data_IF_081542606837
#
_entry.id   IF_081542606837
#
_cell.length_a   1.000
_cell.length_b   1.000
_cell.length_c   1.000
_cell.angle_alpha   90.00
_cell.angle_beta   90.00
_cell.angle_gamma   90.00
#
_symmetry.space_group_name_H-M   'P 1'
#
loop_
_entity.id
_entity.type
_entity.pdbx_description
1 polymer ?
#
# COMPACT_ATOMS: atom_id res chain seq x y z
N UNK A 1 -4.10 31.27 7.03
CA UNK A 1 -3.13 30.59 5.56
C UNK A 1 -3.39 31.76 4.95
N UNK A 2 -2.23 31.92 4.48
CA UNK A 2 -2.02 33.06 2.78
C UNK A 2 -2.25 31.76 1.74
N UNK A 3 -2.64 32.16 0.67
CA UNK A 3 -2.57 31.51 -0.51
C UNK A 3 -1.58 30.38 -0.88
N UNK A 4 -0.36 30.95 -0.58
CA UNK A 4 0.78 29.79 -1.36
C UNK A 4 0.48 28.60 -0.46
N UNK A 5 0.64 29.14 1.30
CA UNK A 5 0.72 27.95 2.00
C UNK A 5 -0.94 27.01 1.46
N UNK A 6 -1.84 27.53 1.38
CA UNK A 6 -3.18 26.58 1.20
C UNK A 6 -2.91 25.82 -0.62
N UNK A 7 -2.05 26.40 -1.30
CA UNK A 7 -1.86 25.32 -2.49
C UNK A 7 -0.92 24.67 -2.05
N UNK A 8 0.00 24.80 -1.21
CA UNK A 8 1.38 23.70 -0.61
C UNK A 8 0.51 23.01 0.02
N UNK A 9 -0.56 22.75 0.55
CA UNK A 9 -0.62 21.22 1.68
C UNK A 9 -1.72 20.92 0.43
N UNK A 10 -2.89 21.48 -0.24
CA UNK A 10 -3.74 21.09 -0.73
C UNK A 10 -2.96 20.13 -2.26
N UNK A 11 -1.86 20.50 -2.75
CA UNK A 11 -1.08 19.75 -3.67
C UNK A 11 -0.64 18.64 -3.06
N UNK A 12 -0.14 18.60 -1.93
CA UNK A 12 0.31 17.34 -1.30
C UNK A 12 -0.98 16.13 -1.00
N UNK A 13 -1.89 16.60 -0.22
CA UNK A 13 -2.90 15.68 -0.76
C UNK A 13 -3.73 15.41 -1.68
N UNK A 14 -3.82 16.29 -2.75
CA UNK A 14 -4.46 15.94 -3.93
C UNK A 14 -3.59 14.90 -4.85
N UNK A 15 -1.94 15.08 -4.45
CA UNK A 15 -0.82 14.40 -5.15
C UNK A 15 -0.84 12.92 -5.03
N UNK A 16 -1.19 12.62 -3.12
CA UNK A 16 -0.71 11.63 -2.38
C UNK A 16 -2.37 10.61 -3.15
N UNK A 17 -3.43 11.32 -2.91
CA UNK A 17 -4.77 10.90 -3.62
C UNK A 17 -4.72 10.01 -4.95
N UNK A 18 -3.66 10.75 -6.04
CA UNK A 18 -3.39 10.22 -7.17
C UNK A 18 -2.64 8.81 -7.28
N UNK A 19 -1.91 9.14 -6.77
CA UNK A 19 -0.74 8.37 -5.92
C UNK A 19 -1.44 6.78 -5.83
N UNK A 20 -2.55 6.99 -4.59
CA UNK A 20 -3.03 6.33 -3.78
C UNK A 20 -4.17 5.47 -5.02
N UNK A 21 -4.84 5.76 -5.67
CA UNK A 21 -5.78 5.60 -6.75
C UNK A 21 -4.91 4.58 -8.07
N UNK A 22 -3.94 5.30 -8.78
CA UNK A 22 -3.19 4.44 -9.21
C UNK A 22 -2.22 3.56 -8.72
N UNK A 23 -1.65 3.15 -7.71
CA UNK A 23 -1.57 2.10 -7.34
C UNK A 23 -2.44 0.66 -7.84
N UNK A 24 -3.45 0.88 -6.89
CA UNK A 24 -4.83 0.00 -7.03
C UNK A 24 -4.65 -0.37 -8.72
N UNK A 25 -4.61 0.09 -9.68
CA UNK A 25 -4.63 -0.10 -11.44
C UNK A 25 -3.05 -0.31 -11.45
N UNK A 26 -1.86 -0.20 -11.06
CA UNK A 26 -0.10 -0.39 -11.20
C UNK A 26 -0.51 -1.93 -10.94
N UNK A 27 -0.84 -1.82 -9.28
CA UNK A 27 -0.65 -3.77 -8.74
C UNK A 27 -1.74 -4.53 -9.32
N UNK A 28 -3.23 -3.96 -9.56
CA UNK A 28 -4.78 -4.98 -9.91
C UNK A 28 -4.35 -5.70 -11.68
N UNK A 29 -3.95 -4.68 -12.18
CA UNK A 29 -3.85 -5.00 -13.83
C UNK A 29 -2.86 -5.98 -14.29
N UNK A 30 -1.85 -5.83 -13.65
CA UNK A 30 -0.55 -6.60 -13.91
C UNK A 30 -0.59 -8.28 -12.79
N UNK A 31 -1.42 -7.79 -11.58
CA UNK A 31 -1.95 -9.04 -10.85
C UNK A 31 -3.17 -9.82 -11.86
N UNK A 32 -4.30 -9.23 -12.23
CA UNK A 32 -4.58 -9.97 -12.78
C UNK A 32 -4.71 -10.59 -13.56
N UNK A 33 -3.74 -9.95 -15.04
CA UNK A 33 -3.22 -10.84 -15.98
C UNK A 33 -2.39 -11.72 -15.98
N UNK A 34 -1.59 -11.68 -15.24
CA UNK A 34 -0.72 -13.23 -14.44
C UNK A 34 -1.12 -14.11 -14.19
N UNK A 35 -2.36 -13.76 -13.39
CA UNK A 35 -3.68 -14.80 -12.70
C UNK A 35 -4.33 -15.45 -14.22
N UNK A 36 -5.18 -14.74 -14.79
CA UNK A 36 -6.03 -15.23 -15.90
C UNK A 36 -4.77 -16.43 -16.67
N UNK A 37 -3.37 -15.44 -16.90
CA UNK A 37 -2.33 -16.52 -17.40
C UNK A 37 -1.68 -17.93 -16.74
N UNK A 38 -2.37 -18.10 -15.61
CA UNK A 38 -1.77 -19.12 -14.33
C UNK A 38 -0.29 -19.04 -14.31
N UNK A 39 0.08 -17.98 -14.30
CA UNK A 39 1.88 -17.94 -14.51
C UNK A 39 2.29 -17.53 -13.02
N UNK A 40 1.40 -17.54 -11.76
CA UNK A 40 1.48 -17.36 -10.87
C UNK A 40 1.40 -18.55 -9.47
N UNK A 41 2.50 -19.08 -9.04
CA UNK A 41 2.73 -20.44 -8.27
C UNK A 41 1.56 -20.24 -6.94
N UNK A 42 0.98 -21.12 -6.86
CA UNK A 42 -0.39 -21.49 -6.08
C UNK A 42 0.00 -20.42 -4.12
N UNK A 43 1.59 -20.66 -4.13
CA UNK A 43 1.73 -19.91 -2.33
C UNK A 43 1.93 -18.15 -3.31
N UNK A 44 2.33 -18.04 -3.94
CA UNK A 44 2.50 -16.94 -4.89
C UNK A 44 1.20 -15.95 -4.67
N UNK A 45 0.01 -16.44 -5.10
CA UNK A 45 -1.01 -16.41 -5.72
C UNK A 45 -1.42 -15.79 -4.24
N UNK A 46 -1.80 -16.26 -3.19
CA UNK A 46 -2.35 -16.25 -1.95
C UNK A 46 -1.57 -15.39 -1.51
N UNK A 47 -0.25 -14.85 -0.92
CA UNK A 47 0.73 -13.61 -0.42
C UNK A 47 -0.48 -12.61 -1.62
N UNK A 48 -0.29 -12.92 -2.99
CA UNK A 48 -0.93 -11.68 -3.76
C UNK A 48 -2.34 -10.84 -3.60
N UNK A 49 -3.11 -12.06 -3.49
CA UNK A 49 -4.48 -11.79 -2.80
C UNK A 49 -4.66 -11.12 -1.71
N UNK A 50 -3.88 -11.70 -0.35
CA UNK A 50 -3.66 -10.94 0.64
C UNK A 50 -3.11 -9.29 0.86
N UNK A 51 -2.08 -9.38 0.01
CA UNK A 51 -1.55 -7.59 -0.32
C UNK A 51 -2.63 -7.10 -1.29
N UNK A 52 -3.24 -7.68 -2.19
CA UNK A 52 -4.25 -6.91 -2.80
C UNK A 52 -5.35 -6.41 -1.56
N UNK A 53 -5.94 -7.32 -1.22
CA UNK A 53 -7.12 -7.10 0.26
C UNK A 53 -6.40 -6.25 1.14
N UNK A 54 -5.23 -6.17 2.02
CA UNK A 54 -4.46 -4.95 2.19
C UNK A 54 -4.45 -3.72 1.86
N UNK A 55 -4.05 -3.74 0.57
CA UNK A 55 -4.68 -2.63 -0.21
C UNK A 55 -5.37 -1.96 -0.60
N UNK A 56 -6.95 -2.75 -0.67
CA UNK A 56 -8.00 -2.14 -0.65
C UNK A 56 -8.52 -1.85 0.65
N UNK A 57 -8.06 -2.31 1.75
CA UNK A 57 -8.56 -1.94 3.04
C UNK A 57 -7.67 -0.32 3.49
N UNK A 58 -6.57 -0.09 3.19
CA UNK A 58 -5.81 1.07 2.62
C UNK A 58 -6.73 1.97 2.63
N UNK A 59 -7.45 1.70 1.01
CA UNK A 59 -7.82 2.65 0.52
C UNK A 59 -9.76 2.58 1.29
N UNK A 60 -10.19 1.81 1.79
CA UNK A 60 -10.79 1.89 2.69
C UNK A 60 -10.80 3.12 4.30
N UNK A 61 -10.46 2.82 4.54
CA UNK A 61 -9.41 3.49 5.60
C UNK A 61 -8.97 5.16 5.24
N UNK A 62 -8.39 4.89 4.38
CA UNK A 62 -8.41 6.31 3.50
C UNK A 62 -9.90 7.20 3.13
N UNK A 63 -10.72 6.27 2.72
CA UNK A 63 -11.81 6.61 2.39
C UNK A 63 -12.73 7.25 3.93
N UNK A 64 -12.71 6.22 4.62
CA UNK A 64 -12.98 6.24 5.78
C UNK A 64 -12.71 7.66 6.83
N UNK A 65 -11.30 8.12 6.73
CA UNK A 65 -10.44 9.01 7.26
C UNK A 65 -11.49 10.39 6.53
N UNK A 66 -11.26 10.48 5.66
CA UNK A 66 -12.33 11.96 4.52
C UNK A 66 -13.68 12.04 5.03
N UNK A 67 -14.18 11.15 4.44
CA UNK A 67 -15.80 10.68 4.99
C UNK A 67 -16.12 11.19 6.52
N UNK A 68 -15.45 10.69 7.88
CA UNK A 68 -15.27 11.02 8.42
C UNK A 68 -15.20 12.56 8.93
N UNK A 69 -14.36 13.35 8.10
CA UNK A 69 -14.18 14.56 8.49
C UNK A 69 -15.06 15.49 7.97
N UNK A 70 -16.31 15.06 7.16
CA UNK A 70 -17.50 15.52 7.20
C UNK A 70 -18.98 15.53 7.36
N UNK A 71 -19.01 14.06 8.25
CA UNK A 71 -19.83 14.09 9.03
C UNK A 71 -20.11 15.05 10.16
N UNK A 72 -21.20 15.32 9.84
CA UNK A 72 -21.98 16.46 11.25
C UNK A 72 -21.49 17.51 12.27
N UNK A 73 -20.69 18.43 11.21
CA UNK A 73 -20.54 19.85 12.58
C UNK A 73 -21.69 20.52 12.41
N UNK A 74 -23.06 20.04 12.53
CA UNK A 74 -24.35 20.89 12.27
C UNK A 74 -24.54 20.75 13.97
N UNK A 75 -24.02 20.06 15.08
CA UNK A 75 -24.24 20.03 16.34
C UNK A 75 -23.67 20.42 17.41
N UNK A 76 -22.16 21.13 17.44
CA UNK A 76 -21.78 21.57 17.70
C UNK A 76 -20.79 22.77 17.94
N UNK A 77 -20.79 23.16 19.28
CA UNK A 77 -20.81 24.92 19.66
C UNK A 77 -19.54 25.86 18.16
N UNK A 78 -19.14 26.99 18.35
CA UNK A 78 -18.41 27.82 17.53
C UNK A 78 -17.01 27.03 17.16
N UNK A 79 -16.48 26.87 18.62
CA UNK A 79 -15.15 26.45 18.81
C UNK A 79 -14.88 25.05 18.21
N UNK A 80 -15.93 24.48 17.66
CA UNK A 80 -15.53 22.93 16.63
C UNK A 80 -15.97 23.04 15.36
N UNK A 81 -15.59 23.94 14.60
CA UNK A 81 -15.84 24.67 13.13
C UNK A 81 -14.86 23.47 12.72
N UNK A 82 -13.45 23.52 13.06
CA UNK A 82 -12.21 23.41 12.33
C UNK A 82 -12.85 21.60 11.76
N UNK A 83 -12.47 21.48 10.45
CA UNK A 83 -12.52 20.21 10.26
C UNK A 83 -11.06 19.54 10.24
N UNK A 84 -11.07 18.47 11.17
CA UNK A 84 -9.94 17.93 11.92
C UNK A 84 -9.87 16.33 11.59
N UNK A 85 -9.41 15.67 10.85
CA UNK A 85 -9.50 14.74 10.83
C UNK A 85 -8.94 13.67 12.34
N UNK A 86 -9.35 13.01 12.76
CA UNK A 86 -9.32 12.43 14.12
C UNK A 86 -7.60 11.47 14.09
N UNK A 87 -6.78 11.75 14.65
CA UNK A 87 -5.53 11.75 15.13
C UNK A 87 -5.28 10.28 15.48
N UNK A 88 -6.34 9.29 15.60
CA UNK A 88 -6.47 8.08 15.82
C UNK A 88 -6.89 7.57 14.59
N UNK A 89 -7.81 8.10 13.41
CA UNK A 89 -7.87 7.34 12.21
C UNK A 89 -6.86 7.81 11.58
N UNK A 90 -6.02 8.81 11.71
CA UNK A 90 -4.49 8.85 10.98
C UNK A 90 -3.73 7.95 11.26
N UNK A 91 -3.40 7.51 12.59
CA UNK A 91 -2.40 6.47 13.03
C UNK A 91 -2.99 5.49 12.49
N UNK A 92 -4.42 4.75 11.91
CA UNK A 92 -4.66 3.33 11.63
C UNK A 92 -4.13 3.64 10.18
N UNK A 93 -4.57 4.51 9.45
CA UNK A 93 -4.26 4.63 8.00
C UNK A 93 -2.60 4.66 7.95
N UNK A 94 -1.90 5.06 8.36
CA UNK A 94 -0.31 5.06 8.54
C UNK A 94 -0.30 3.74 9.00
N UNK A 95 -0.14 3.26 10.14
CA UNK A 95 -0.08 1.50 10.87
C UNK A 95 -0.14 0.92 10.06
N UNK A 96 -1.48 1.10 8.75
CA UNK A 96 -1.43 -0.25 8.08
C UNK A 96 -0.49 -0.33 6.90
N UNK A 97 -0.61 1.04 6.30
CA UNK A 97 0.76 1.42 5.58
C UNK A 97 2.08 1.15 5.49
N UNK A 98 2.26 0.92 6.46
CA UNK A 98 3.39 0.65 7.55
C UNK A 98 3.95 -1.26 6.90
N UNK A 99 2.45 -1.77 7.88
CA UNK A 99 2.20 -2.85 7.72
C UNK A 99 2.64 -3.68 6.46
N UNK A 100 1.45 -2.88 5.54
CA UNK A 100 1.75 -3.66 4.08
C UNK A 100 3.06 -3.22 3.69
N UNK A 101 3.45 -2.27 3.78
CA UNK A 101 4.42 -2.24 3.30
C UNK A 101 6.18 -3.11 4.02
N UNK A 102 5.95 -3.64 4.92
CA UNK A 102 7.08 -4.41 5.55
C UNK A 102 6.41 -6.00 5.05
N UNK A 103 5.27 -6.10 4.79
CA UNK A 103 4.98 -7.44 4.30
C UNK A 103 5.76 -7.58 2.78
N UNK A 104 5.45 -6.21 2.21
CA UNK A 104 6.04 -6.42 0.45
C UNK A 104 7.18 -6.81 0.78
N UNK A 105 7.97 -5.44 1.37
CA UNK A 105 9.55 -6.32 1.93
C UNK A 105 10.02 -7.58 1.74
N UNK A 106 9.30 -8.20 3.10
CA UNK A 106 9.29 -9.35 3.44
C UNK A 106 9.27 -10.19 1.75
N UNK A 107 8.29 -9.97 1.29
CA UNK A 107 7.81 -10.82 0.08
C UNK A 107 8.74 -10.48 -0.58
N UNK A 108 9.49 -9.58 -1.07
CA UNK A 108 10.57 -9.25 -2.07
C UNK A 108 12.13 -9.79 -1.72
N UNK A 109 12.20 -9.83 -0.04
CA UNK A 109 13.39 -10.52 -0.25
C UNK A 109 13.45 -11.87 0.20
N UNK A 110 12.36 -12.87 0.42
CA UNK A 110 11.97 -13.96 -0.25
C UNK A 110 12.01 -14.57 -1.41
N UNK A 111 11.71 -13.35 -2.83
CA UNK A 111 11.88 -13.78 -3.87
C UNK A 111 13.17 -13.18 -4.21
N UNK A 112 14.25 -12.91 -3.48
CA UNK A 112 15.35 -12.46 -3.92
C UNK A 112 16.46 -13.59 -3.67
N UNK A 113 15.89 -14.33 -2.35
CA UNK A 113 16.80 -14.89 -1.92
C UNK A 113 16.90 -16.28 -2.43
N UNK A 114 15.85 -16.50 -3.61
CA UNK A 114 15.40 -17.99 -4.16
C UNK A 114 16.51 -17.96 -5.24
N UNK A 115 16.75 -17.02 -6.28
CA UNK A 115 17.69 -17.27 -7.42
C UNK A 115 19.24 -16.97 -6.68
N UNK A 116 19.62 -16.87 -5.75
CA UNK A 116 20.79 -16.72 -5.24
C UNK A 116 21.26 -18.01 -5.15
N UNK A 117 20.52 -18.62 -3.88
CA UNK A 117 20.32 -20.31 -3.85
C UNK A 117 20.73 -20.86 -5.00
N UNK A 118 20.37 -20.63 -6.20
CA UNK A 118 20.01 -21.12 -7.46
C UNK A 118 21.89 -21.09 -7.85
N UNK A 119 22.34 -19.80 -8.06
CA UNK A 119 23.68 -19.15 -8.39
C UNK A 119 24.50 -19.76 -7.53
N UNK A 120 24.48 -19.90 -6.57
CA UNK A 120 25.60 -20.45 -5.60
C UNK A 120 25.40 -22.27 -5.67
N UNK A 121 24.63 -22.92 -6.28
CA UNK A 121 24.52 -23.93 -5.81
C UNK A 121 25.01 -24.80 -7.62
N UNK A 122 25.11 -24.23 -8.70
CA UNK A 122 26.01 -25.03 -9.71
C UNK A 122 27.06 -24.46 -9.84
N UNK A 123 28.34 -24.01 -9.07
CA UNK A 123 29.66 -23.56 -8.65
C UNK A 123 29.89 -24.91 -8.56
N UNK A 124 29.23 -25.65 -7.67
CA UNK A 124 30.13 -26.55 -6.26
C UNK A 124 29.90 -27.81 -7.03
N UNK A 125 29.17 -28.12 -8.09
CA UNK A 125 29.25 -29.51 -8.83
C UNK A 125 30.72 -29.73 -9.80
N UNK A 126 31.15 -28.98 -10.15
CA UNK A 126 32.37 -29.04 -11.43
C UNK A 126 33.91 -28.83 -10.17
N UNK A 127 33.56 -28.75 -9.29
CA UNK A 127 35.13 -28.26 -8.30
C UNK A 127 35.41 -29.61 -7.83
N UNK A 128 34.57 -30.52 -7.16
CA UNK A 128 34.71 -31.57 -6.73
C UNK A 128 34.84 -32.97 -7.27
N UNK A 129 34.92 -33.04 -8.78
CA UNK A 129 35.32 -34.14 -9.54
C UNK A 129 36.14 -33.90 -10.17
N UNK A 130 37.30 -33.45 -10.73
CA UNK A 130 37.95 -32.79 -10.89
C UNK A 130 39.42 -33.68 -9.77
#
# INVERSE_FOLDING_TARGET
MDLSGFKFIFFWEWFHRIIGRSIGVIFGGPFAYFMLRGYIRPHLRNVLFGLFGLGALQGAIGWWMVKSGLVDKKKTTELDKTPRVSPYRLTVHAGNAYFLYGVLLWQTMNLLRRPQESLINMKNIHAHNQ
#
